data_IF_534898800005
#
_entry.id   IF_534898800005
#
_cell.length_a   1.000
_cell.length_b   1.000
_cell.length_c   1.000
_cell.angle_alpha   90.00
_cell.angle_beta   90.00
_cell.angle_gamma   90.00
#
_symmetry.space_group_name_H-M   'P 1'
#
loop_
_entity.id
_entity.type
_entity.pdbx_description
1 polymer ?
#
# COMPACT_ATOMS: atom_id res chain seq x y z
N UNK A 1 12.98 -68.72 3.99
CA UNK A 1 12.70 -67.48 3.93
C UNK A 1 11.69 -66.59 4.88
N UNK A 2 11.75 -66.01 5.92
CA UNK A 2 10.69 -65.51 6.64
C UNK A 2 10.31 -64.35 6.51
N UNK A 3 9.52 -63.67 4.91
CA UNK A 3 8.96 -62.41 5.06
C UNK A 3 8.46 -61.75 6.14
N UNK A 4 9.11 -60.97 6.88
CA UNK A 4 8.47 -60.17 7.44
C UNK A 4 7.47 -58.65 6.77
N UNK A 5 6.32 -59.29 6.54
CA UNK A 5 5.36 -58.15 6.83
C UNK A 5 5.39 -57.40 7.73
N UNK A 6 5.80 -56.10 7.73
CA UNK A 6 5.31 -54.99 9.02
C UNK A 6 4.25 -54.66 8.35
N UNK A 7 3.35 -54.94 9.28
CA UNK A 7 1.98 -54.58 9.21
C UNK A 7 1.61 -52.97 10.28
N UNK A 8 2.10 -51.95 9.44
CA UNK A 8 1.60 -50.52 9.57
C UNK A 8 0.76 -50.30 10.09
N UNK A 9 0.19 -50.16 11.74
CA UNK A 9 -1.09 -49.97 12.22
C UNK A 9 -1.67 -49.12 11.25
N UNK A 10 -3.65 -49.65 11.13
CA UNK A 10 -4.09 -48.53 10.67
C UNK A 10 -4.30 -46.90 11.05
N UNK A 11 -4.46 -47.09 12.18
CA UNK A 11 -4.07 -45.54 13.00
C UNK A 11 -2.81 -44.79 12.47
N UNK A 12 -1.81 -45.47 12.07
CA UNK A 12 -0.69 -44.53 11.72
C UNK A 12 -0.79 -43.96 10.37
N UNK A 13 -1.40 -44.75 9.33
CA UNK A 13 -1.91 -44.53 7.94
C UNK A 13 -3.20 -43.16 7.97
N UNK A 14 -4.11 -43.14 9.14
CA UNK A 14 -4.77 -41.96 9.17
C UNK A 14 -4.17 -40.95 9.96
N UNK A 15 -3.44 -40.84 10.63
CA UNK A 15 -2.72 -40.21 11.18
C UNK A 15 -1.92 -39.13 9.84
N UNK A 16 -1.25 -39.92 9.28
CA UNK A 16 -0.47 -39.43 8.69
C UNK A 16 -1.30 -39.04 7.20
N UNK A 17 -2.55 -39.28 6.77
CA UNK A 17 -3.36 -38.64 6.01
C UNK A 17 -4.25 -37.46 6.24
N UNK A 18 -3.99 -37.26 8.19
CA UNK A 18 -4.71 -36.18 8.60
C UNK A 18 -3.51 -35.16 8.50
N UNK A 19 -2.21 -35.08 8.58
CA UNK A 19 -1.29 -34.51 8.54
C UNK A 19 -1.35 -33.70 7.23
N UNK A 20 -1.29 -34.20 6.14
CA UNK A 20 -1.06 -33.54 4.51
C UNK A 20 -2.45 -32.98 4.78
N UNK A 21 -3.60 -33.15 5.25
CA UNK A 21 -4.67 -32.37 4.95
C UNK A 21 -4.90 -31.43 5.27
N UNK A 22 -4.25 -31.09 6.77
CA UNK A 22 -4.11 -30.08 7.01
C UNK A 22 -2.59 -29.08 6.53
N UNK A 23 -1.63 -29.53 6.24
CA UNK A 23 -0.51 -28.71 5.34
C UNK A 23 -1.52 -27.59 3.84
N UNK A 24 -2.38 -28.59 3.64
CA UNK A 24 -3.44 -28.13 2.02
C UNK A 24 -3.76 -27.12 2.31
N UNK A 25 -4.09 -26.45 3.53
CA UNK A 25 -4.99 -25.31 3.69
C UNK A 25 -4.12 -24.07 3.83
N UNK A 26 -3.33 -24.45 4.23
CA UNK A 26 -2.44 -23.10 3.95
C UNK A 26 -2.77 -22.18 2.47
N UNK A 27 -4.10 -21.21 2.45
CA UNK A 27 -3.82 -20.10 1.33
C UNK A 27 -2.77 -19.13 1.62
N UNK A 28 -1.99 -19.18 0.88
CA UNK A 28 -0.64 -17.93 0.90
C UNK A 28 -1.47 -16.71 1.00
N UNK A 29 -1.55 -16.27 1.80
CA UNK A 29 -1.99 -14.72 1.87
C UNK A 29 -1.31 -13.78 1.24
N UNK A 30 -1.86 -13.58 -0.17
CA UNK A 30 -1.18 -12.84 -1.69
C UNK A 30 -1.47 -11.67 -0.80
N UNK A 31 -0.36 -11.12 -1.01
CA UNK A 31 -0.41 -9.58 -0.55
C UNK A 31 -0.94 -8.88 -2.16
N UNK A 32 -1.68 -7.87 -1.94
CA UNK A 32 -2.49 -7.43 -3.25
C UNK A 32 -1.94 -5.79 -3.88
N UNK A 33 -2.64 -5.49 -4.95
CA UNK A 33 -2.12 -4.21 -5.24
C UNK A 33 -3.39 -3.64 -5.46
N UNK A 34 -3.79 -2.61 -5.13
CA UNK A 34 -4.94 -1.48 -5.24
C UNK A 34 -4.15 -0.61 -6.00
N UNK A 35 -5.73 0.28 -7.15
CA UNK A 35 -5.50 1.43 -7.49
C UNK A 35 -5.66 2.35 -7.00
N UNK A 36 -4.57 3.91 -6.88
CA UNK A 36 -4.90 4.44 -5.85
C UNK A 36 -5.48 6.04 -7.12
N UNK A 37 -6.30 6.51 -6.60
CA UNK A 37 -6.26 8.27 -7.19
C UNK A 37 -6.96 9.62 -6.45
N UNK A 38 -6.32 10.32 -6.43
CA UNK A 38 -6.08 11.25 -5.69
C UNK A 38 -6.06 12.85 -6.01
N UNK A 39 -6.88 13.46 -5.27
CA UNK A 39 -6.95 15.01 -5.73
C UNK A 39 -6.76 15.62 -4.24
N UNK A 40 -5.05 16.27 -4.49
CA UNK A 40 -4.59 17.10 -3.03
C UNK A 40 -4.83 18.68 -3.49
N UNK A 41 -5.24 19.61 -2.72
CA UNK A 41 -4.63 20.91 -2.23
C UNK A 41 -3.97 21.06 -1.40
N UNK A 42 -2.94 22.19 -1.47
CA UNK A 42 -1.53 22.85 -0.96
C UNK A 42 -2.09 24.22 -1.04
N UNK A 43 -2.33 24.84 0.23
CA UNK A 43 -2.17 26.45 0.37
C UNK A 43 -1.04 26.50 1.24
N UNK A 44 -0.79 27.75 1.35
CA UNK A 44 0.40 27.72 2.66
C UNK A 44 1.28 29.28 1.92
N UNK A 45 1.70 30.21 2.90
CA UNK A 45 2.95 31.51 2.63
C UNK A 45 4.58 31.35 2.93
N UNK A 46 4.26 30.40 3.74
CA UNK A 46 5.93 29.75 4.14
C UNK A 46 6.21 28.51 4.56
N UNK A 47 4.78 27.58 4.96
CA UNK A 47 4.73 26.80 5.35
C UNK A 47 3.71 26.13 4.77
N UNK A 48 3.41 25.68 3.55
CA UNK A 48 2.37 24.37 2.71
C UNK A 48 1.49 23.59 3.95
N UNK A 49 0.35 23.87 3.79
CA UNK A 49 -0.44 22.36 4.67
C UNK A 49 -1.50 22.01 3.26
N UNK A 50 -1.30 20.84 3.55
CA UNK A 50 -2.35 20.34 2.39
C UNK A 50 -3.59 19.18 2.80
N UNK A 51 -4.35 18.53 1.97
CA UNK A 51 -5.56 16.89 2.36
C UNK A 51 -6.12 17.26 0.99
N UNK A 52 -6.44 16.52 0.76
CA UNK A 52 -7.50 16.13 -0.58
C UNK A 52 -8.41 14.81 -0.21
N UNK A 53 -8.90 14.10 -1.18
CA UNK A 53 -9.84 13.38 -1.21
C UNK A 53 -9.29 12.45 -2.62
N UNK A 54 -10.19 11.09 -2.18
CA UNK A 54 -9.09 10.29 -3.01
C UNK A 54 -10.37 8.86 -3.32
N UNK A 55 -9.67 8.01 -4.14
CA UNK A 55 -10.24 6.74 -4.11
C UNK A 55 -9.36 5.31 -4.35
N UNK A 56 -9.33 4.52 -3.48
CA UNK A 56 -8.43 3.16 -3.56
C UNK A 56 -9.63 2.24 -4.57
N UNK A 57 -9.40 1.70 -5.37
CA UNK A 57 -9.83 0.54 -6.22
C UNK A 57 -9.11 -0.79 -5.59
N UNK A 58 -9.87 -1.29 -5.01
CA UNK A 58 -9.25 -2.94 -4.17
C UNK A 58 -10.56 -4.62 -4.58
N UNK A 59 -9.74 -4.95 -5.22
CA UNK A 59 -10.47 -6.02 -5.58
C UNK A 59 -11.83 -5.85 -6.00
N UNK A 60 -12.05 -4.68 -6.87
CA UNK A 60 -12.85 -4.31 -8.10
C UNK A 60 -14.07 -3.57 -7.12
N UNK A 61 -13.38 -3.23 -6.00
CA UNK A 61 -14.59 -2.22 -5.19
C UNK A 61 -13.73 -0.96 -5.22
N UNK A 62 -14.35 -0.40 -4.99
CA UNK A 62 -14.06 1.62 -4.79
C UNK A 62 -13.93 1.80 -3.00
N UNK A 63 -13.33 2.48 -2.71
CA UNK A 63 -13.35 3.49 -1.20
C UNK A 63 -12.96 4.00 -1.37
N UNK A 64 -13.67 5.34 -0.83
CA UNK A 64 -13.65 6.77 -0.30
C UNK A 64 -12.40 7.02 0.49
N UNK A 65 -11.28 7.82 -0.21
CA UNK A 65 -9.91 8.36 1.05
C UNK A 65 -10.50 10.07 1.75
N UNK A 66 -9.99 10.19 2.70
CA UNK A 66 -9.49 11.27 3.26
C UNK A 66 -8.04 11.26 3.21
N UNK A 67 -7.62 12.58 2.43
CA UNK A 67 -6.08 12.96 2.93
C UNK A 67 -5.70 13.82 3.83
N UNK A 68 -5.02 14.13 4.98
CA UNK A 68 -4.47 15.28 5.56
C UNK A 68 -3.88 14.66 5.80
N UNK A 69 -2.93 16.37 6.76
CA UNK A 69 -1.68 16.29 7.87
C UNK A 69 -0.56 16.74 6.56
N UNK A 70 -0.65 16.72 5.18
CA UNK A 70 0.74 16.79 4.29
C UNK A 70 1.21 18.22 4.94
N UNK A 71 2.61 17.59 5.10
CA UNK A 71 3.51 19.49 5.29
C UNK A 71 4.32 19.44 4.05
N UNK A 72 4.20 20.32 3.51
CA UNK A 72 4.88 20.85 2.01
C UNK A 72 6.24 21.66 2.51
N UNK A 73 7.19 21.90 1.98
CA UNK A 73 8.22 22.91 2.01
C UNK A 73 7.69 24.38 1.58
N UNK A 74 8.34 25.04 2.00
CA UNK A 74 8.22 26.24 1.55
C UNK A 74 7.04 26.69 -0.01
N UNK A 75 5.78 26.94 0.25
CA UNK A 75 5.02 27.03 -0.83
C UNK A 75 4.26 28.41 -0.83
N UNK A 76 4.08 29.18 -1.94
CA UNK A 76 3.29 30.60 -1.91
C UNK A 76 2.33 30.21 -2.52
N UNK A 77 1.25 30.67 -2.05
CA UNK A 77 -0.35 30.58 -3.12
C UNK A 77 -0.73 29.06 -2.69
N UNK A 78 -1.76 28.79 -3.42
CA UNK A 78 -2.86 27.51 -3.56
C UNK A 78 -2.51 26.76 -5.06
N UNK A 79 -2.16 25.63 -4.58
CA UNK A 79 -2.40 24.31 -6.10
C UNK A 79 -3.11 23.20 -5.97
N UNK A 80 -3.87 22.72 -6.84
CA UNK A 80 -4.56 21.42 -6.96
C UNK A 80 -3.37 20.63 -7.58
N UNK A 81 -3.22 19.04 -7.28
CA UNK A 81 -2.78 17.75 -8.32
C UNK A 81 -3.31 16.72 -8.15
N UNK A 82 -3.40 16.37 -9.27
CA UNK A 82 -4.20 15.53 -9.51
C UNK A 82 -3.34 14.03 -9.57
N UNK A 83 -3.72 13.00 -8.21
CA UNK A 83 -2.26 11.69 -8.58
C UNK A 83 -2.69 10.05 -8.72
N UNK A 84 -2.34 9.80 -9.22
CA UNK A 84 -2.45 8.62 -9.59
C UNK A 84 -1.40 7.25 -9.26
N UNK A 85 -1.66 5.64 -8.63
CA UNK A 85 -1.10 5.21 -9.19
C UNK A 85 -1.52 3.69 -8.15
N UNK A 86 -0.41 2.83 -7.45
CA UNK A 86 -0.99 2.12 -6.87
C UNK A 86 -0.74 1.93 -5.50
N UNK A 87 -1.36 1.06 -4.71
CA UNK A 87 -0.70 0.63 -3.53
C UNK A 87 -0.44 -0.49 -3.16
N UNK A 88 0.67 -0.93 -2.76
CA UNK A 88 1.59 -2.14 -2.90
C UNK A 88 0.99 -2.70 -1.35
N UNK A 89 1.41 -3.71 -0.89
CA UNK A 89 1.71 -4.99 0.11
C UNK A 89 -0.17 -4.91 0.83
N UNK A 90 -0.90 -4.88 0.29
CA UNK A 90 -2.70 -4.55 0.73
C UNK A 90 -2.77 -6.30 0.82
N UNK A 91 -3.33 -6.61 1.91
CA UNK A 91 -4.11 -7.64 2.36
C UNK A 91 -6.10 -7.06 2.32
N UNK A 92 -5.89 -6.38 2.94
CA UNK A 92 -7.31 -5.11 3.79
C UNK A 92 -7.61 -4.21 3.21
N UNK A 93 -8.92 -3.64 2.68
CA UNK A 93 -8.84 -2.03 1.86
C UNK A 93 -8.12 -1.19 3.44
N UNK A 94 -8.70 -1.41 4.33
CA UNK A 94 -8.15 -0.87 5.89
C UNK A 94 -6.72 -1.01 6.14
N UNK A 95 -5.67 -1.42 5.38
CA UNK A 95 -3.96 -1.49 5.35
C UNK A 95 -3.69 0.15 4.78
N UNK A 96 -4.06 0.62 4.00
CA UNK A 96 -3.75 2.11 3.38
C UNK A 96 -4.14 2.73 4.32
N UNK A 97 -4.97 2.56 5.22
CA UNK A 97 -4.82 4.00 6.63
C UNK A 97 -3.47 3.93 7.38
N UNK A 98 -3.36 5.24 7.74
CA UNK A 98 -2.16 5.69 8.67
C UNK A 98 -1.66 6.67 8.15
N UNK A 99 -0.42 7.15 8.91
CA UNK A 99 0.70 7.96 8.41
C UNK A 99 1.60 7.80 7.61
N UNK A 100 2.01 7.74 6.73
CA UNK A 100 2.70 8.27 5.31
C UNK A 100 3.91 8.76 5.36
N UNK A 101 5.06 8.46 5.09
CA UNK A 101 6.26 9.25 5.43
C UNK A 101 7.29 8.43 3.80
N UNK A 102 7.87 10.06 2.84
CA UNK A 102 8.23 9.63 2.14
C UNK A 102 9.57 8.35 2.08
N UNK A 103 9.96 7.31 1.13
CA UNK A 103 10.88 6.52 0.96
C UNK A 103 11.52 6.82 -0.17
N UNK A 104 12.90 6.56 -0.31
CA UNK A 104 14.29 6.77 -1.43
C UNK A 104 14.17 8.60 -1.41
N UNK A 105 15.16 8.51 -2.32
CA UNK A 105 15.41 9.70 -2.87
C UNK A 105 14.21 10.15 -4.12
N UNK A 106 13.91 10.82 -3.62
CA UNK A 106 12.03 11.44 -4.41
C UNK A 106 12.79 11.59 -6.20
N UNK A 107 11.73 11.38 -6.84
CA UNK A 107 12.21 12.01 -8.34
C UNK A 107 11.90 10.97 -9.53
N UNK A 108 12.16 9.88 -9.31
CA UNK A 108 11.95 9.05 -10.18
C UNK A 108 11.30 7.24 -9.76
N UNK A 109 10.04 6.94 -10.91
CA UNK A 109 9.63 6.15 -10.28
C UNK A 109 10.30 4.83 -11.34
N UNK A 110 9.93 3.64 -11.42
CA UNK A 110 10.73 2.55 -12.31
C UNK A 110 10.02 3.20 -13.51
N UNK A 111 10.76 3.46 -14.67
CA UNK A 111 10.31 3.34 -16.28
C UNK A 111 10.48 5.12 -16.18
N UNK A 112 11.30 6.23 -15.36
CA UNK A 112 11.49 7.19 -15.36
C UNK A 112 10.59 8.31 -15.02
N UNK A 113 9.00 7.67 -15.04
CA UNK A 113 8.04 8.74 -14.40
C UNK A 113 8.27 9.64 -13.37
N UNK A 114 7.99 10.95 -12.84
CA UNK A 114 8.37 12.01 -11.34
C UNK A 114 7.43 11.48 -11.34
N UNK A 115 7.44 11.00 -9.23
CA UNK A 115 6.41 10.23 -8.80
C UNK A 115 6.89 10.40 -7.42
N UNK A 116 6.03 9.76 -6.53
CA UNK A 116 6.30 9.78 -5.17
C UNK A 116 6.32 8.06 -4.42
N UNK A 117 7.17 8.03 -3.79
CA UNK A 117 6.90 6.95 -2.87
C UNK A 117 6.94 7.08 -1.74
N UNK A 118 5.30 6.56 -1.01
CA UNK A 118 5.36 6.82 0.56
C UNK A 118 4.98 5.56 1.07
N UNK A 119 5.32 5.29 2.58
CA UNK A 119 5.13 3.94 3.63
C UNK A 119 4.47 4.07 4.62
N UNK A 120 3.47 3.42 4.71
CA UNK A 120 2.89 3.50 6.52
C UNK A 120 3.32 2.44 7.57
N UNK A 121 2.79 2.69 8.48
CA UNK A 121 3.39 1.28 9.04
C UNK A 121 2.81 0.20 9.47
N UNK A 122 2.03 0.12 8.28
CA UNK A 122 0.93 -1.58 8.20
C UNK A 122 2.13 -1.77 6.65
N UNK A 123 2.96 -1.33 6.63
CA UNK A 123 3.85 -1.71 5.17
C UNK A 123 3.22 -1.91 3.67
N UNK A 124 2.18 -0.84 3.96
CA UNK A 124 1.66 -0.31 2.09
C UNK A 124 2.50 0.78 1.90
N UNK A 125 2.68 0.48 0.73
CA UNK A 125 3.84 1.28 -0.41
C UNK A 125 2.71 1.96 -1.28
N UNK A 126 2.29 3.33 -0.99
CA UNK A 126 2.13 4.09 -2.43
C UNK A 126 3.01 4.69 -3.58
N UNK A 127 2.72 4.36 -4.62
CA UNK A 127 3.56 5.31 -5.61
C UNK A 127 2.92 5.84 -6.33
N UNK A 128 2.49 6.93 -6.18
CA UNK A 128 2.04 8.20 -6.98
C UNK A 128 2.33 9.04 -8.12
N UNK A 129 2.31 9.02 -8.76
CA UNK A 129 2.86 10.12 -10.14
C UNK A 129 1.25 11.01 -10.27
N UNK A 130 1.57 12.20 -10.99
CA UNK A 130 0.92 13.62 -11.30
C UNK A 130 1.06 14.42 -12.22
N UNK A 131 0.75 14.98 -12.95
CA UNK A 131 1.09 16.05 -13.78
C UNK A 131 2.18 17.37 -12.98
N UNK A 132 2.24 17.70 -12.23
CA UNK A 132 3.24 18.51 -11.28
C UNK A 132 3.62 18.02 -10.32
N UNK A 133 3.82 16.33 -10.44
CA UNK A 133 4.80 15.79 -9.09
C UNK A 133 6.19 15.96 -10.13
N UNK A 134 7.12 16.89 -9.45
CA UNK A 134 8.52 17.53 -9.92
C UNK A 134 9.05 17.68 -8.50
N UNK A 135 10.08 18.18 -8.41
CA UNK A 135 10.49 19.19 -7.96
C UNK A 135 10.50 19.79 -6.19
N UNK A 136 8.78 19.95 -6.35
CA UNK A 136 8.06 20.40 -5.50
C UNK A 136 7.99 19.15 -4.38
N UNK A 137 7.29 18.31 -4.69
CA UNK A 137 6.79 17.22 -4.04
C UNK A 137 8.03 16.32 -3.08
N UNK A 138 9.21 16.23 -3.75
CA UNK A 138 9.91 15.27 -3.45
C UNK A 138 10.61 15.46 -2.13
N UNK A 139 10.37 16.78 -1.67
CA UNK A 139 11.65 17.30 -0.57
C UNK A 139 11.30 17.23 0.39
N UNK A 140 9.96 17.02 0.82
CA UNK A 140 8.62 17.35 1.83
C UNK A 140 7.79 16.91 2.40
N UNK A 141 7.66 15.33 1.83
CA UNK A 141 6.55 14.45 2.40
C UNK A 141 6.64 13.88 3.43
N UNK A 142 6.38 14.51 4.37
CA UNK A 142 6.40 13.85 5.59
C UNK A 142 4.85 13.72 6.52
N UNK A 143 4.11 12.37 6.98
CA UNK A 143 3.25 12.94 8.05
C UNK A 143 1.63 13.10 7.34
N UNK A 144 1.67 12.50 5.64
CA UNK A 144 0.45 12.17 5.48
C UNK A 144 -0.57 11.18 5.93
N UNK A 145 -1.28 11.83 6.28
CA UNK A 145 -2.42 10.65 6.87
C UNK A 145 -3.81 10.33 6.02
N UNK A 146 -3.70 8.86 5.87
CA UNK A 146 -4.74 8.61 4.93
C UNK A 146 -6.07 7.97 5.83
N UNK A 147 -7.20 7.99 5.66
CA UNK A 147 -7.84 7.22 6.32
C UNK A 147 -9.02 7.21 4.54
N UNK A 148 -9.90 5.60 5.55
CA UNK A 148 -11.40 5.32 4.81
C UNK A 148 -12.33 6.14 4.98
N UNK A 149 -13.04 6.63 4.27
CA UNK A 149 -14.73 7.27 4.76
C UNK A 149 -15.39 6.05 4.53
#
# INVERSE_FOLDING_TARGET
MKVLAQVVPLATRIAALAVVAIVSISTPSRAETGIVRAVVTRGGFIVGVGGGSGTLIFRGRSYPLAISGMSFGATIGVSTTDLRGHAYHMRNPSDIEGVYSAIGAGGALAGGAAGIRLRNTNGVILELSGTRVGIDLSVAVSGVTVRLR
#
